data_IF_151582198112
#
_entry.id   IF_151582198112
#
_cell.length_a   1.000
_cell.length_b   1.000
_cell.length_c   1.000
_cell.angle_alpha   90.00
_cell.angle_beta   90.00
_cell.angle_gamma   90.00
#
_symmetry.space_group_name_H-M   'P 1'
#
loop_
_entity.id
_entity.type
_entity.pdbx_description
1 polymer ?
#
# COMPACT_ATOMS: atom_id res chain seq x y z
N UNK A 1 -5.75 10.27 -7.09
CA UNK A 1 -5.67 9.23 -7.54
C UNK A 1 -4.24 9.10 -7.77
N UNK A 2 -3.70 9.90 -8.66
CA UNK A 2 -2.53 9.78 -8.95
C UNK A 2 -1.44 9.95 -7.32
N UNK A 3 -1.78 10.83 -6.79
CA UNK A 3 -0.66 10.72 -5.51
C UNK A 3 -0.89 9.74 -4.69
N UNK A 4 -2.12 9.20 -4.41
CA UNK A 4 -2.05 7.62 -3.87
C UNK A 4 -1.43 6.60 -4.59
N UNK A 5 -1.53 6.46 -5.57
CA UNK A 5 -0.32 5.40 -5.93
C UNK A 5 0.92 5.80 -6.00
N UNK A 6 1.41 6.91 -6.15
CA UNK A 6 2.77 7.59 -6.34
C UNK A 6 3.04 7.06 -5.06
N UNK A 7 2.42 7.30 -3.78
CA UNK A 7 2.91 6.64 -2.51
C UNK A 7 2.96 5.20 -2.03
N UNK A 8 2.14 4.44 -2.40
CA UNK A 8 2.18 3.23 -2.71
C UNK A 8 3.77 2.61 -3.47
N UNK A 9 4.29 3.75 -4.82
CA UNK A 9 5.39 3.08 -5.36
C UNK A 9 6.16 3.46 -4.56
N UNK A 10 6.19 4.15 -3.36
CA UNK A 10 7.27 4.95 -2.77
C UNK A 10 7.74 3.51 -1.49
N UNK A 11 6.51 2.62 -1.33
CA UNK A 11 6.79 1.52 -0.33
C UNK A 11 7.39 0.36 -0.82
N UNK A 12 7.69 0.04 -2.08
CA UNK A 12 7.86 -1.13 -3.04
C UNK A 12 8.69 -1.62 -2.41
N UNK A 13 9.84 -0.78 -1.89
CA UNK A 13 10.91 -0.97 -1.69
C UNK A 13 11.47 -1.28 -0.17
N UNK A 14 10.74 -0.76 0.28
CA UNK A 14 10.67 -1.10 2.02
C UNK A 14 10.44 -2.12 2.49
N UNK A 15 11.88 -2.96 3.29
CA UNK A 15 12.15 -4.12 3.65
C UNK A 15 13.01 -4.03 5.69
N UNK A 16 12.19 -3.48 5.98
CA UNK A 16 12.48 -3.75 7.68
C UNK A 16 11.30 -4.18 8.69
N UNK A 17 11.41 -5.26 9.51
CA UNK A 17 10.94 -5.47 10.25
C UNK A 17 9.61 -4.56 10.96
N UNK A 18 10.19 -3.32 11.15
CA UNK A 18 9.13 -2.31 11.75
C UNK A 18 8.59 -1.28 10.82
N UNK A 19 9.09 -1.73 9.30
CA UNK A 19 8.12 -0.71 8.15
C UNK A 19 6.74 -1.63 7.23
N UNK A 20 5.89 -1.78 7.51
CA UNK A 20 4.81 -2.20 6.20
C UNK A 20 5.42 -2.13 5.26
N UNK A 21 5.54 -2.72 4.57
CA UNK A 21 5.95 -2.99 2.83
C UNK A 21 4.77 -3.31 2.35
N UNK A 22 5.07 -2.88 0.71
CA UNK A 22 4.19 -2.96 -0.30
C UNK A 22 3.42 -4.79 -0.64
N UNK A 23 2.36 -5.44 -0.75
CA UNK A 23 1.94 -6.08 -0.79
C UNK A 23 1.94 -6.27 -2.51
N UNK A 24 1.32 -5.22 -2.58
CA UNK A 24 1.06 -4.90 -4.47
C UNK A 24 -0.25 -3.98 -4.49
N UNK A 25 -0.72 -3.68 -5.38
CA UNK A 25 -1.60 -2.87 -6.07
C UNK A 25 -2.83 -3.24 -6.80
N UNK A 26 -4.13 -2.93 -6.60
CA UNK A 26 -5.05 -3.51 -7.61
C UNK A 26 -5.52 -2.31 -8.43
N UNK A 27 -5.91 -1.87 -9.32
CA UNK A 27 -6.55 -0.94 -9.75
C UNK A 27 -7.88 -1.42 -10.78
N UNK A 28 -8.70 -0.52 -10.85
CA UNK A 28 -9.85 -0.79 -12.02
C UNK A 28 -10.04 0.85 -12.54
N UNK A 29 -9.27 0.70 -13.69
CA UNK A 29 -9.89 1.85 -14.32
C UNK A 29 -10.84 2.74 -14.28
N UNK A 30 -11.85 2.24 -13.90
CA UNK A 30 -13.09 2.54 -14.00
C UNK A 30 -13.89 3.41 -12.74
N UNK A 31 -13.70 2.14 -11.61
CA UNK A 31 -13.87 1.93 -10.68
C UNK A 31 -13.48 2.37 -8.93
N UNK A 32 -11.57 2.29 -8.87
CA UNK A 32 -10.54 2.39 -7.86
C UNK A 32 -9.41 1.98 -8.07
N UNK A 33 -8.64 2.48 -7.38
CA UNK A 33 -7.35 1.91 -6.90
C UNK A 33 -7.16 1.49 -5.70
N UNK A 34 -6.93 0.09 -5.28
CA UNK A 34 -6.42 -0.38 -3.86
C UNK A 34 -5.01 -1.06 -3.69
N UNK A 35 -4.61 -0.34 -2.17
CA UNK A 35 -3.19 -0.64 -1.99
C UNK A 35 -2.94 -1.84 -1.34
N UNK A 36 -2.45 -2.91 -1.37
CA UNK A 36 -2.56 -4.04 -0.35
C UNK A 36 -1.17 -4.03 0.69
N UNK A 37 -1.42 -4.29 1.84
CA UNK A 37 -0.47 -3.79 2.95
C UNK A 37 -0.70 -5.07 3.95
N UNK A 38 0.30 -5.77 4.83
CA UNK A 38 -0.04 -6.49 5.80
C UNK A 38 -1.04 -6.43 6.73
N UNK A 39 -1.84 -7.50 7.24
CA UNK A 39 -3.23 -6.89 8.18
C UNK A 39 -2.33 -6.94 9.46
N UNK A 40 -2.69 -5.49 10.15
CA UNK A 40 -2.14 -5.09 11.54
C UNK A 40 -3.39 -5.47 12.72
N UNK A 41 -3.19 -6.35 12.98
CA UNK A 41 -4.25 -6.27 14.08
C UNK A 41 -5.54 -5.51 14.75
N UNK A 42 -4.43 -5.00 15.15
CA UNK A 42 -4.94 -3.85 16.64
C UNK A 42 -4.91 -2.29 15.95
N UNK A 43 -5.10 -2.29 14.40
CA UNK A 43 -5.34 -1.43 13.74
C UNK A 43 -4.16 -0.04 13.89
N UNK A 44 -4.59 1.15 13.87
CA UNK A 44 -3.77 2.34 14.26
C UNK A 44 -3.22 2.46 15.47
N UNK A 45 -2.31 3.57 16.02
CA UNK A 45 -1.95 3.57 17.53
C UNK A 45 -3.02 4.76 18.01
#
# INVERSE_FOLDING_TARGET
>A
MHEFLFEANRMKDFSHPNILSLIGVAWDPTRKAMVLLPYMKNGDL
#
